data_IF_621879127285
#
_entry.id   IF_621879127285
#
_cell.length_a   1.000
_cell.length_b   1.000
_cell.length_c   1.000
_cell.angle_alpha   90.00
_cell.angle_beta   90.00
_cell.angle_gamma   90.00
#
_symmetry.space_group_name_H-M   'P 1'
#
loop_
_entity.id
_entity.type
_entity.pdbx_description
1 polymer ?
#
# COMPACT_ATOMS: atom_id res chain seq x y z
N UNK A 1 8.57 20.03 -0.70
CA UNK A 1 8.34 18.34 -1.48
C UNK A 1 7.19 19.05 -2.29
N UNK A 2 6.74 18.50 -3.57
CA UNK A 2 5.77 18.86 -3.89
C UNK A 2 5.11 17.26 -4.03
N UNK A 3 3.77 17.61 -3.85
CA UNK A 3 2.15 16.49 -3.68
C UNK A 3 2.58 15.67 -4.98
N UNK A 4 3.34 16.48 -6.27
CA UNK A 4 3.62 15.58 -7.38
C UNK A 4 4.67 14.47 -7.02
N UNK A 5 5.73 15.11 -6.50
CA UNK A 5 6.99 14.08 -6.05
C UNK A 5 6.41 12.75 -5.38
N UNK A 6 5.70 12.94 -4.45
CA UNK A 6 5.62 11.74 -3.47
C UNK A 6 4.45 10.84 -4.76
N UNK A 7 3.46 11.63 -5.35
CA UNK A 7 2.64 10.74 -5.67
C UNK A 7 2.87 9.98 -7.39
N UNK A 8 4.21 10.64 -8.06
CA UNK A 8 5.43 10.09 -8.98
C UNK A 8 6.26 8.28 -8.36
N UNK A 9 6.30 8.91 -7.03
CA UNK A 9 7.28 7.66 -6.77
C UNK A 9 6.68 6.59 -6.17
N UNK A 10 5.02 6.68 -5.79
CA UNK A 10 4.30 6.07 -5.52
C UNK A 10 3.91 4.90 -6.73
N UNK A 11 3.16 5.87 -7.76
CA UNK A 11 3.09 5.41 -9.15
C UNK A 11 4.39 4.44 -9.79
N UNK A 12 5.24 5.27 -9.88
CA UNK A 12 6.90 4.34 -10.86
C UNK A 12 7.56 3.66 -10.19
N UNK A 13 7.68 3.80 -8.83
CA UNK A 13 8.61 2.82 -7.59
C UNK A 13 7.80 2.35 -7.16
N UNK A 14 7.38 3.04 -5.73
CA UNK A 14 6.51 1.99 -4.94
C UNK A 14 5.34 0.56 -5.39
N UNK A 15 4.58 0.87 -6.24
CA UNK A 15 3.72 0.24 -6.63
C UNK A 15 4.01 -0.79 -7.62
N UNK A 16 4.65 -0.99 -8.54
CA UNK A 16 5.39 -1.55 -9.40
C UNK A 16 5.73 -2.82 -8.76
N UNK A 17 7.21 -2.05 -7.64
CA UNK A 17 7.52 -3.15 -6.83
C UNK A 17 7.00 -4.27 -5.97
N UNK A 18 5.66 -3.24 -5.32
CA UNK A 18 4.77 -3.66 -4.10
C UNK A 18 3.71 -4.86 -5.09
N UNK A 19 3.50 -4.75 -6.31
CA UNK A 19 2.72 -5.35 -7.08
C UNK A 19 3.08 -6.61 -7.56
N UNK A 20 4.85 -6.30 -7.45
CA UNK A 20 5.68 -7.41 -8.10
C UNK A 20 5.74 -8.32 -7.19
N UNK A 21 5.83 -8.27 -5.35
CA UNK A 21 6.16 -9.40 -4.23
C UNK A 21 4.63 -9.57 -4.01
N UNK A 22 3.86 -9.11 -3.36
CA UNK A 22 2.71 -9.03 -3.33
C UNK A 22 1.66 -9.63 -4.69
N UNK A 23 1.74 -11.06 -5.08
CA UNK A 23 1.34 -11.37 -6.26
C UNK A 23 -0.30 -11.70 -5.34
N UNK A 24 -0.82 -11.29 -6.91
CA UNK A 24 -2.38 -10.80 -7.05
C UNK A 24 -3.25 -9.74 -5.69
N UNK A 25 -2.30 -8.54 -5.83
CA UNK A 25 -2.92 -7.68 -5.22
C UNK A 25 -3.04 -6.72 -6.55
N UNK A 26 -3.09 -5.55 -6.25
CA UNK A 26 -3.27 -4.30 -7.37
C UNK A 26 -3.52 -3.32 -6.31
N UNK A 27 -2.67 -2.10 -6.96
CA UNK A 27 -2.28 -0.59 -5.86
C UNK A 27 -3.07 0.21 -7.14
N UNK A 28 -3.78 0.89 -6.18
CA UNK A 28 -4.16 2.42 -6.81
C UNK A 28 -4.08 3.72 -5.95
N UNK A 29 -3.26 4.50 -6.40
CA UNK A 29 -3.56 5.81 -5.58
C UNK A 29 -4.59 6.82 -5.45
N UNK A 30 -5.40 7.08 -4.51
CA UNK A 30 -6.72 8.16 -4.46
C UNK A 30 -6.04 9.02 -3.52
N UNK A 31 -7.10 10.37 -4.33
CA UNK A 31 -6.32 11.61 -3.59
C UNK A 31 -7.87 11.74 -3.01
N UNK A 32 -7.99 12.03 -1.76
CA UNK A 32 -9.05 12.24 -1.36
C UNK A 32 -9.77 13.85 -1.82
N UNK A 33 -10.68 13.68 -2.54
CA UNK A 33 -11.48 14.98 -3.38
C UNK A 33 -12.85 15.98 -2.52
N UNK A 34 -12.96 15.45 -1.58
CA UNK A 34 -13.85 15.49 -0.33
C UNK A 34 -14.45 14.62 0.85
N UNK A 35 -15.31 14.93 1.61
CA UNK A 35 -15.50 14.53 3.15
C UNK A 35 -14.05 14.09 3.91
N UNK A 36 -14.04 13.31 5.02
CA UNK A 36 -13.12 13.25 5.80
C UNK A 36 -11.83 12.73 5.54
N UNK A 37 -11.70 12.43 4.50
CA UNK A 37 -10.34 12.08 3.23
C UNK A 37 -9.95 13.37 2.72
N UNK A 38 -10.55 14.49 2.72
CA UNK A 38 -9.97 15.62 1.46
C UNK A 38 -8.50 16.12 1.74
N UNK A 39 -8.11 16.11 1.30
CA UNK A 39 -6.64 16.19 0.62
C UNK A 39 -5.89 15.61 1.15
N UNK A 40 -5.85 14.20 1.67
CA UNK A 40 -5.22 12.99 2.10
C UNK A 40 -4.73 12.39 0.87
N UNK A 41 -3.62 11.72 0.34
CA UNK A 41 -3.34 10.91 -0.18
C UNK A 41 -3.71 9.20 0.57
N UNK A 42 -3.86 8.16 -0.76
CA UNK A 42 -3.98 6.96 0.29
C UNK A 42 -3.53 5.93 -0.97
N UNK A 43 -3.23 5.00 -0.46
CA UNK A 43 -2.97 4.05 -1.18
C UNK A 43 -4.39 2.54 -0.84
N UNK A 44 -5.15 2.64 -2.17
CA UNK A 44 -5.97 1.90 -1.96
C UNK A 44 -5.55 0.30 -2.80
N UNK A 45 -5.38 -1.12 -1.77
CA UNK A 45 -5.27 -2.06 -2.08
C UNK A 45 -6.36 -3.28 -2.40
N UNK A 46 -6.60 -3.79 -3.62
CA UNK A 46 -7.38 -4.40 -4.44
C UNK A 46 -6.72 -5.81 -4.44
N UNK A 47 -7.26 -6.93 -3.71
CA UNK A 47 -6.91 -8.58 -4.32
C UNK A 47 -8.19 -9.16 -4.45
N UNK A 48 -7.40 -10.22 -5.35
CA UNK A 48 -8.24 -11.07 -6.12
C UNK A 48 -9.62 -11.98 -5.15
N UNK A 49 -8.99 -12.26 -3.94
CA UNK A 49 -9.79 -12.88 -3.19
C UNK A 49 -9.22 -12.82 -1.57
N UNK A 50 -10.28 -12.77 -0.54
CA UNK A 50 -10.02 -12.52 0.85
C UNK A 50 -8.54 -14.19 0.95
N UNK A 51 -8.30 -15.31 0.63
CA UNK A 51 -7.80 -16.26 0.24
C UNK A 51 -6.01 -15.88 0.04
N UNK A 52 -6.21 -14.71 -0.82
CA UNK A 52 -4.51 -14.20 -1.43
C UNK A 52 -4.62 -13.25 -0.44
N UNK A 53 -4.98 -12.26 -0.01
CA UNK A 53 -5.02 -11.31 1.13
C UNK A 53 -4.43 -11.96 2.17
N UNK A 54 -4.91 -12.87 2.90
CA UNK A 54 -4.67 -13.93 3.89
C UNK A 54 -3.16 -14.60 4.03
N UNK A 55 -2.41 -14.40 2.60
CA UNK A 55 -1.22 -15.33 2.30
C UNK A 55 -0.41 -14.62 3.55
N UNK A 56 -0.58 -12.79 3.09
CA UNK A 56 0.66 -11.70 3.26
C UNK A 56 0.07 -11.08 4.64
N UNK A 57 -1.48 -11.01 5.03
CA UNK A 57 -1.23 -10.36 6.47
C UNK A 57 -2.85 -10.74 7.22
N UNK A 58 -2.39 -11.42 8.65
CA UNK A 58 -3.12 -11.64 9.43
C UNK A 58 -4.77 -11.16 9.71
N UNK A 59 -5.71 -12.31 10.08
CA UNK A 59 -6.75 -11.92 10.44
C UNK A 59 -7.42 -10.51 11.32
N UNK A 60 -5.97 -10.50 11.86
CA UNK A 60 -6.19 -9.04 13.03
C UNK A 60 -5.35 -7.63 12.74
N UNK A 61 -5.48 -8.47 11.19
CA UNK A 61 -4.17 -6.96 10.69
C UNK A 61 -2.74 -7.04 10.54
N UNK A 62 -2.17 -8.09 11.42
CA UNK A 62 -0.84 -8.27 11.57
C UNK A 62 0.08 -8.68 10.08
N UNK A 63 1.14 -9.01 9.92
CA UNK A 63 1.80 -9.38 9.02
C UNK A 63 1.86 -11.06 9.31
N UNK A 64 1.62 -12.11 7.76
CA UNK A 64 2.05 -13.23 8.17
C UNK A 64 3.61 -13.66 8.30
N UNK A 65 4.30 -14.26 8.28
CA UNK A 65 6.18 -14.72 7.70
C UNK A 65 6.36 -14.42 6.39
N UNK A 66 5.02 -14.63 5.46
CA UNK A 66 5.63 -14.14 4.19
C UNK A 66 5.30 -12.42 4.26
N UNK A 67 4.40 -12.37 4.28
CA UNK A 67 4.22 -10.51 4.59
C UNK A 67 5.65 -9.92 5.33
N UNK A 68 6.24 -10.58 6.28
CA UNK A 68 7.33 -9.92 7.11
C UNK A 68 8.43 -9.76 6.03
N UNK A 69 9.08 -11.57 5.73
CA UNK A 69 9.89 -11.19 4.32
C UNK A 69 9.79 -10.36 3.23
N UNK A 70 8.78 -10.25 2.38
CA UNK A 70 8.27 -8.81 1.75
C UNK A 70 8.88 -7.62 1.95
N UNK A 71 8.26 -7.48 3.40
CA UNK A 71 8.52 -6.13 4.03
C UNK A 71 10.19 -5.98 3.99
N UNK A 72 10.98 -6.96 4.28
CA UNK A 72 12.02 -6.97 4.68
C UNK A 72 12.91 -6.59 3.18
N UNK A 73 12.60 -7.42 2.17
CA UNK A 73 12.48 -7.03 0.80
C UNK A 73 11.84 -5.80 0.36
N UNK A 74 11.29 -5.23 0.45
CA UNK A 74 10.43 -3.41 0.20
C UNK A 74 11.21 -2.39 1.17
N UNK A 75 11.95 -2.75 1.94
CA UNK A 75 12.71 -1.85 2.60
C UNK A 75 13.61 -0.95 2.04
N UNK A 76 14.43 -1.05 1.17
CA UNK A 76 15.14 0.29 -0.21
C UNK A 76 14.01 0.90 -0.32
N UNK A 77 12.44 0.77 -0.85
CA UNK A 77 11.63 1.48 -1.35
C UNK A 77 10.95 2.02 -0.37
N UNK A 78 10.60 1.32 0.88
CA UNK A 78 9.94 1.99 2.08
C UNK A 78 10.81 3.15 2.61
N UNK A 79 12.28 2.74 2.98
CA UNK A 79 13.42 3.96 2.74
C UNK A 79 13.35 5.04 2.14
N UNK A 80 13.12 5.08 0.85
CA UNK A 80 12.78 6.00 -0.03
C UNK A 80 11.64 6.93 0.00
N UNK A 81 10.51 6.09 0.32
CA UNK A 81 9.35 7.22 0.72
C UNK A 81 9.51 8.14 1.90
N UNK A 82 10.07 7.42 2.77
CA UNK A 82 10.80 7.97 4.40
C UNK A 82 10.97 9.47 3.93
N UNK A 83 12.19 9.36 3.15
CA UNK A 83 12.58 10.67 2.80
C UNK A 83 11.36 11.69 2.26
N UNK A 84 10.41 11.21 1.63
CA UNK A 84 9.33 12.21 0.99
C UNK A 84 8.19 12.60 2.00
N UNK A 85 8.17 11.79 3.10
CA UNK A 85 7.33 12.46 4.00
C UNK A 85 7.23 11.47 5.14
N UNK A 86 6.46 12.02 5.95
CA UNK A 86 5.59 10.69 6.66
C UNK A 86 4.11 10.34 6.47
N UNK A 87 4.09 8.68 6.65
CA UNK A 87 2.95 8.19 6.39
C UNK A 87 2.44 7.72 7.76
N UNK A 88 0.62 7.43 7.88
CA UNK A 88 0.75 6.51 8.76
C UNK A 88 -0.64 5.76 7.81
N UNK A 89 -0.58 4.07 8.42
CA UNK A 89 -1.49 3.69 8.12
C UNK A 89 -2.54 2.97 9.32
N UNK A 90 -4.25 3.34 8.53
CA UNK A 90 -5.42 2.54 9.29
C UNK A 90 -5.90 2.30 7.91
N UNK A 91 -6.09 0.80 8.14
CA UNK A 91 -6.62 -0.02 7.27
C UNK A 91 -8.55 -0.38 7.10
N UNK A 92 -9.01 -0.63 6.37
CA UNK A 92 -10.33 -1.30 6.85
C UNK A 92 -10.39 -2.18 5.42
N UNK A 93 -10.72 -3.72 5.24
CA UNK A 93 -11.13 -4.34 4.47
C UNK A 93 -12.32 -4.36 4.58
N UNK A 94 -12.48 -4.37 2.83
CA UNK A 94 -14.13 -4.36 1.95
C UNK A 94 -14.01 -5.35 1.36
N UNK A 95 -15.23 -6.16 1.57
CA UNK A 95 -15.80 -6.84 0.40
C UNK A 95 -16.65 -6.73 -0.41
N UNK A 96 -16.13 -6.66 -1.98
CA UNK A 96 -16.87 -6.01 -2.66
C UNK A 96 -17.64 -6.94 -3.62
N UNK A 97 -19.22 -6.97 -4.21
CA UNK A 97 -20.02 -7.95 -4.07
C UNK A 97 -20.48 -7.25 -5.74
#
# INVERSE_FOLDING_TARGET
MSHEQFENYFLNTTFPNYEKEFKGAKLYLANGFRGQETGIVSMIWIFKSEVTRNLYFTTDGGNTELGLSIGDELKPINDGLIKLGSWTSKYTDWLVK
#
